data_IF_088943312304
#
_entry.id   IF_088943312304
#
_cell.length_a   1.000
_cell.length_b   1.000
_cell.length_c   1.000
_cell.angle_alpha   90.00
_cell.angle_beta   90.00
_cell.angle_gamma   90.00
#
_symmetry.space_group_name_H-M   'P 1'
#
loop_
_entity.id
_entity.type
_entity.pdbx_description
1 polymer ?
#
# COMPACT_ATOMS: atom_id res chain seq x y z
N UNK A 1 -8.48 -29.21 55.45
CA UNK A 1 -7.57 -28.02 55.22
C UNK A 1 -7.04 -28.47 54.16
N UNK A 2 -7.43 -27.88 53.10
CA UNK A 2 -6.82 -26.71 52.26
C UNK A 2 -5.63 -27.14 51.14
N UNK A 3 -5.27 -27.12 50.25
CA UNK A 3 -6.68 -25.89 49.18
C UNK A 3 -6.39 -26.70 47.15
N UNK A 4 -7.37 -26.19 47.05
CA UNK A 4 -7.80 -26.57 45.13
C UNK A 4 -6.89 -24.92 44.99
N UNK A 5 -5.91 -25.96 44.08
CA UNK A 5 -5.64 -24.35 43.33
C UNK A 5 -5.77 -24.19 42.04
N UNK A 6 -6.53 -23.13 41.39
CA UNK A 6 -7.42 -22.12 41.08
C UNK A 6 -5.93 -21.93 39.52
N UNK A 7 -6.48 -22.34 37.99
CA UNK A 7 -5.43 -22.15 37.10
C UNK A 7 -5.67 -20.79 36.67
N UNK A 8 -4.35 -20.14 36.99
CA UNK A 8 -4.62 -18.59 36.81
C UNK A 8 -4.76 -18.32 35.23
N UNK A 9 -4.97 -16.93 35.44
CA UNK A 9 -5.82 -15.97 34.04
C UNK A 9 -4.69 -16.73 32.91
N UNK A 10 -5.42 -17.07 31.96
CA UNK A 10 -4.76 -17.00 30.30
C UNK A 10 -5.04 -15.55 30.40
N UNK A 11 -4.35 -14.59 30.34
CA UNK A 11 -4.40 -13.35 28.97
C UNK A 11 -3.90 -13.68 28.10
N UNK A 12 -4.87 -13.16 26.98
CA UNK A 12 -4.83 -13.56 25.82
C UNK A 12 -3.51 -13.00 25.08
N UNK A 13 -2.23 -14.30 24.82
CA UNK A 13 -1.00 -14.26 24.17
C UNK A 13 -0.88 -13.28 23.07
N UNK A 14 -0.66 -12.30 23.14
CA UNK A 14 -0.67 -11.89 22.06
C UNK A 14 0.44 -12.60 21.09
N UNK A 15 -0.16 -12.79 19.81
CA UNK A 15 1.15 -13.64 18.77
C UNK A 15 2.20 -12.86 18.58
N UNK A 16 3.20 -13.82 18.57
CA UNK A 16 4.32 -13.71 18.61
C UNK A 16 4.68 -12.52 16.93
N UNK A 17 5.30 -11.49 17.16
CA UNK A 17 5.28 -10.87 15.99
C UNK A 17 6.35 -11.20 14.72
N UNK A 18 5.37 -12.01 14.00
CA UNK A 18 6.42 -12.74 12.99
C UNK A 18 5.45 -13.54 11.70
N UNK A 19 4.51 -13.98 12.26
CA UNK A 19 3.42 -14.32 11.45
C UNK A 19 2.69 -13.64 11.02
N UNK A 20 2.73 -12.46 10.18
CA UNK A 20 1.67 -11.47 9.34
C UNK A 20 2.48 -11.19 7.91
N UNK A 21 3.34 -12.07 7.49
CA UNK A 21 3.46 -12.42 6.09
C UNK A 21 2.47 -13.00 5.70
N UNK A 22 1.64 -12.29 5.10
CA UNK A 22 0.27 -13.28 3.64
C UNK A 22 1.15 -13.39 2.59
N UNK A 23 1.50 -14.35 2.53
CA UNK A 23 2.48 -14.80 1.68
C UNK A 23 1.96 -13.93 -0.39
N UNK A 24 1.97 -12.79 -0.45
CA UNK A 24 1.81 -12.69 -1.80
C UNK A 24 1.99 -13.71 -2.98
N UNK A 25 1.48 -13.63 -4.11
CA UNK A 25 2.20 -14.45 -5.18
C UNK A 25 3.36 -13.77 -5.68
N UNK A 26 3.64 -12.15 -4.98
CA UNK A 26 4.88 -11.92 -5.70
C UNK A 26 6.00 -11.74 -5.01
N UNK A 27 6.06 -12.65 -3.26
CA UNK A 27 7.29 -12.68 -2.90
C UNK A 27 8.64 -13.60 -3.20
N UNK A 28 8.60 -14.08 -4.15
CA UNK A 28 9.54 -14.61 -5.25
C UNK A 28 10.65 -13.39 -4.98
N UNK A 29 12.33 -13.83 -4.84
CA UNK A 29 13.44 -12.89 -4.79
C UNK A 29 13.67 -12.90 -6.08
N UNK A 30 13.76 -14.18 -7.19
CA UNK A 30 13.85 -13.35 -8.44
C UNK A 30 12.34 -12.95 -8.84
N UNK A 31 11.23 -12.40 -8.76
CA UNK A 31 10.47 -11.71 -9.16
C UNK A 31 10.75 -10.03 -8.83
N UNK A 32 11.78 -9.54 -9.81
CA UNK A 32 12.06 -7.77 -9.72
C UNK A 32 10.41 -7.51 -9.90
N UNK A 33 9.23 -7.79 -9.83
CA UNK A 33 8.09 -6.91 -9.92
C UNK A 33 8.29 -5.84 -9.02
N UNK A 34 8.33 -5.04 -9.28
CA UNK A 34 7.83 -3.86 -7.80
C UNK A 34 6.33 -4.27 -7.69
N UNK A 35 6.25 -4.83 -6.41
CA UNK A 35 4.88 -4.92 -6.44
C UNK A 35 4.16 -3.82 -6.37
N UNK A 36 3.53 -3.84 -7.30
CA UNK A 36 2.72 -2.23 -7.72
C UNK A 36 1.75 -1.86 -6.47
N UNK A 37 1.67 -0.65 -6.16
CA UNK A 37 0.69 -0.55 -5.01
C UNK A 37 -0.71 -0.30 -5.71
N UNK A 38 -1.34 -0.83 -4.74
CA UNK A 38 -2.87 -1.02 -4.85
C UNK A 38 -3.36 -0.33 -5.96
N UNK A 39 -3.78 0.15 -6.93
CA UNK A 39 -4.32 0.87 -7.77
C UNK A 39 -3.13 1.90 -8.78
N UNK A 40 -2.02 1.31 -9.22
CA UNK A 40 -1.24 1.63 -10.16
C UNK A 40 -1.28 0.45 -11.04
N UNK A 41 -0.73 1.22 -12.08
CA UNK A 41 -0.43 0.27 -13.57
C UNK A 41 1.02 0.54 -13.79
N UNK A 42 1.28 -0.53 -14.59
CA UNK A 42 2.62 -0.99 -14.83
C UNK A 42 3.21 0.39 -15.92
N UNK A 43 2.04 1.30 -16.25
CA UNK A 43 2.45 2.36 -17.60
C UNK A 43 2.62 3.19 -16.46
N UNK A 44 2.00 3.67 -15.45
CA UNK A 44 1.77 4.93 -14.67
C UNK A 44 3.09 5.01 -13.54
N UNK A 45 3.61 3.78 -13.45
CA UNK A 45 5.04 3.79 -13.20
C UNK A 45 5.83 3.99 -13.68
N UNK A 46 5.88 3.89 -15.00
CA UNK A 46 7.00 4.39 -15.97
C UNK A 46 6.91 5.81 -16.19
N UNK A 47 5.51 6.24 -16.25
CA UNK A 47 5.23 7.37 -16.17
C UNK A 47 5.45 8.12 -15.16
N UNK A 48 6.02 7.44 -13.54
CA UNK A 48 6.08 8.20 -12.56
C UNK A 48 7.73 8.25 -12.41
N UNK A 49 8.76 7.23 -12.89
CA UNK A 49 9.56 7.47 -13.04
C UNK A 49 10.53 8.12 -14.07
N UNK A 50 9.78 8.55 -15.12
CA UNK A 50 9.85 9.51 -15.67
C UNK A 50 9.70 10.77 -15.18
N UNK A 51 8.71 11.18 -14.43
CA UNK A 51 8.38 12.69 -13.96
C UNK A 51 9.61 12.61 -12.68
N UNK A 52 9.89 11.31 -11.93
CA UNK A 52 10.46 12.10 -10.86
C UNK A 52 12.39 11.91 -11.86
N UNK A 53 12.39 11.36 -12.67
CA UNK A 53 13.95 12.18 -13.39
C UNK A 53 13.79 13.21 -13.92
N UNK A 54 12.79 13.74 -14.64
CA UNK A 54 12.40 15.33 -14.68
C UNK A 54 12.24 16.33 -13.84
N UNK A 55 11.76 15.84 -12.25
CA UNK A 55 11.59 17.15 -11.73
C UNK A 55 12.26 16.88 -10.60
N UNK A 56 12.51 15.94 -10.48
CA UNK A 56 13.88 15.33 -9.18
C UNK A 56 12.74 14.92 -7.68
N UNK A 57 13.26 13.70 -7.64
CA UNK A 57 13.06 12.78 -6.06
C UNK A 57 11.87 13.93 -5.45
N UNK A 58 10.92 13.99 -4.48
CA UNK A 58 10.29 14.68 -3.85
C UNK A 58 9.80 16.10 -4.61
N UNK A 59 9.91 16.23 -5.30
CA UNK A 59 9.37 17.51 -6.28
C UNK A 59 7.91 17.46 -6.52
N UNK A 60 7.09 16.81 -5.52
CA UNK A 60 5.81 16.51 -6.09
C UNK A 60 4.80 17.52 -6.69
N UNK A 61 4.83 18.72 -6.01
CA UNK A 61 4.45 19.83 -6.96
C UNK A 61 4.16 19.98 -8.17
N UNK A 62 5.34 19.69 -9.02
CA UNK A 62 5.90 19.80 -10.16
C UNK A 62 5.34 18.53 -10.41
N UNK A 63 5.35 17.55 -10.54
CA UNK A 63 4.53 16.33 -10.91
C UNK A 63 2.97 16.79 -11.02
N UNK A 64 2.41 16.93 -9.61
CA UNK A 64 1.15 17.36 -9.92
C UNK A 64 0.46 18.67 -10.97
N UNK A 65 1.37 19.70 -11.23
CA UNK A 65 1.26 20.49 -11.96
C UNK A 65 1.20 20.01 -13.61
N UNK A 66 2.07 18.82 -13.94
CA UNK A 66 2.33 18.73 -15.15
C UNK A 66 0.77 17.71 -15.83
N UNK A 67 0.53 17.53 -14.57
CA UNK A 67 -0.95 16.06 -14.40
C UNK A 67 -0.42 15.21 -15.39
N UNK A 68 0.69 14.40 -15.16
CA UNK A 68 0.93 13.30 -16.13
C UNK A 68 0.50 12.37 -15.39
N UNK A 69 -0.14 12.21 -14.01
CA UNK A 69 -0.54 11.42 -13.59
C UNK A 69 -1.59 11.47 -12.65
N UNK A 70 -2.87 11.40 -12.95
CA UNK A 70 -3.94 12.34 -12.11
C UNK A 70 -4.73 11.35 -12.06
N UNK A 71 -5.23 11.74 -10.69
CA UNK A 71 -5.95 11.25 -9.14
C UNK A 71 -5.15 10.41 -8.71
N UNK A 72 -3.41 10.44 -9.25
CA UNK A 72 -3.01 10.04 -7.82
C UNK A 72 -2.77 11.11 -6.98
N UNK A 73 -2.60 11.08 -5.77
CA UNK A 73 -1.88 11.90 -4.67
C UNK A 73 -0.30 11.60 -4.53
N UNK A 74 0.16 12.64 -3.33
CA UNK A 74 1.48 12.71 -3.33
C UNK A 74 2.05 11.53 -2.07
N UNK A 75 1.19 10.79 -1.24
CA UNK A 75 1.12 9.76 -0.25
C UNK A 75 1.33 8.94 -1.25
N UNK A 76 0.42 8.66 -1.99
CA UNK A 76 0.31 7.27 -3.53
C UNK A 76 1.77 7.14 -3.81
N UNK A 77 2.46 8.12 -4.83
CA UNK A 77 3.34 8.49 -5.59
C UNK A 77 4.48 8.34 -4.05
N UNK A 78 4.74 8.81 -3.46
CA UNK A 78 5.98 8.84 -2.44
C UNK A 78 5.85 6.74 -2.03
N UNK A 79 4.94 6.70 -1.62
CA UNK A 79 5.24 5.14 -1.56
C UNK A 79 5.09 4.42 -2.39
N UNK A 80 4.85 4.56 -4.08
CA UNK A 80 5.42 3.97 -5.00
C UNK A 80 7.03 4.45 -5.28
N UNK A 81 7.20 5.53 -5.23
CA UNK A 81 8.62 5.81 -5.34
C UNK A 81 9.49 4.97 -4.06
N UNK A 82 9.42 4.83 -2.99
CA UNK A 82 9.88 4.16 -1.69
C UNK A 82 10.03 2.53 -2.33
N UNK A 83 9.25 2.09 -3.21
CA UNK A 83 8.90 0.38 -3.57
C UNK A 83 10.49 0.68 -4.58
N UNK A 84 10.13 1.69 -5.58
CA UNK A 84 10.82 1.86 -6.74
C UNK A 84 12.60 1.87 -6.18
N UNK A 85 12.84 2.60 -5.39
CA UNK A 85 13.96 2.65 -4.88
C UNK A 85 14.12 1.34 -4.02
N UNK A 86 13.61 0.79 -3.37
CA UNK A 86 13.99 -0.35 -2.43
C UNK A 86 14.05 0.10 -0.81
N UNK A 87 13.50 1.03 -0.82
CA UNK A 87 13.88 1.80 0.64
C UNK A 87 12.80 2.43 1.12
N UNK A 88 12.48 3.07 2.17
CA UNK A 88 11.67 3.57 2.86
C UNK A 88 11.96 5.27 3.07
N UNK A 89 13.18 5.41 3.36
CA UNK A 89 13.81 6.44 3.10
C UNK A 89 14.06 7.47 2.20
N UNK A 90 13.54 8.10 1.63
CA UNK A 90 13.70 9.19 -0.11
C UNK A 90 14.83 9.87 0.90
N UNK A 91 14.94 10.90 1.53
CA UNK A 91 15.49 12.01 2.03
C UNK A 91 16.81 12.55 1.52
N UNK A 92 17.56 11.30 1.03
CA UNK A 92 18.75 10.93 0.60
C UNK A 92 18.84 11.39 -0.98
N UNK A 93 17.65 11.60 -1.39
CA UNK A 93 17.65 11.52 -2.94
C UNK A 93 16.81 12.96 -2.91
N UNK A 94 16.58 13.59 -2.20
CA UNK A 94 15.67 14.54 -2.26
C UNK A 94 16.02 15.74 -3.49
N UNK A 95 15.31 16.09 -3.78
CA UNK A 95 15.69 17.10 -5.41
C UNK A 95 16.50 16.40 -6.17
N UNK A 96 17.03 15.28 -6.57
CA UNK A 96 18.11 14.49 -7.26
C UNK A 96 17.38 14.25 -8.73
N UNK A 97 17.67 14.33 -9.40
CA UNK A 97 16.97 13.75 -11.02
C UNK A 97 17.64 12.58 -11.26
N UNK A 98 17.29 11.99 -10.85
CA UNK A 98 17.95 10.18 -10.58
C UNK A 98 16.59 9.22 -11.36
N UNK A 99 16.94 7.96 -11.68
CA UNK A 99 16.60 6.88 -11.97
C UNK A 99 16.20 6.30 -10.78
N UNK A 100 15.31 6.19 -10.41
CA UNK A 100 14.57 5.34 -9.07
C UNK A 100 15.15 3.63 -9.49
N UNK A 101 14.98 3.16 -10.64
CA UNK A 101 14.88 1.65 -10.61
C UNK A 101 16.77 1.12 -10.47
N UNK A 102 17.35 1.75 -11.34
CA UNK A 102 19.39 1.94 -10.96
C UNK A 102 19.28 1.76 -9.31
N UNK A 103 18.66 2.71 -8.82
CA UNK A 103 19.08 2.62 -7.26
C UNK A 103 18.08 1.10 -6.70
N UNK A 104 17.16 1.13 -6.99
CA UNK A 104 16.38 0.01 -6.52
C UNK A 104 17.74 -1.42 -6.89
N UNK A 105 18.04 -1.38 -7.85
CA UNK A 105 18.97 -2.59 -8.34
C UNK A 105 20.04 -2.79 -7.70
N UNK A 106 20.06 -1.62 -7.11
CA UNK A 106 21.19 -1.78 -6.59
C UNK A 106 21.20 -2.11 -4.22
N UNK A 107 19.70 -1.71 -4.45
CA UNK A 107 19.31 -1.88 -3.20
C UNK A 107 18.85 -3.69 -3.03
N UNK A 108 18.40 -4.40 -4.21
CA UNK A 108 17.99 -5.63 -4.12
C UNK A 108 19.16 -6.09 -3.51
N UNK A 109 20.84 -6.01 -4.18
CA UNK A 109 21.39 -6.58 -4.08
C UNK A 109 22.35 -6.97 -2.85
N UNK A 110 21.68 -4.90 -1.78
CA UNK A 110 22.74 -5.02 -0.95
C UNK A 110 21.97 -6.35 0.55
N UNK A 111 23.29 -6.82 0.94
CA UNK A 111 23.01 -8.63 1.68
C UNK A 111 23.86 -7.69 3.17
N UNK A 112 23.34 -8.05 4.29
CA UNK A 112 24.17 -8.14 5.47
C UNK A 112 23.80 -8.18 6.71
N UNK A 113 24.20 -8.28 7.86
CA UNK A 113 23.72 -7.97 9.37
C UNK A 113 23.56 -7.16 9.84
N UNK A 114 23.92 -5.82 9.35
CA UNK A 114 23.35 -4.91 9.40
C UNK A 114 21.96 -3.86 8.16
N UNK A 115 21.34 -4.54 7.74
CA UNK A 115 20.36 -4.70 6.44
C UNK A 115 19.04 -4.95 6.86
N UNK A 116 18.42 -4.15 7.81
CA UNK A 116 17.02 -4.72 8.16
C UNK A 116 15.97 -4.28 6.61
N UNK A 117 15.10 -5.39 6.73
CA UNK A 117 14.02 -5.05 5.60
C UNK A 117 12.45 -5.09 6.08
N UNK A 118 11.19 -4.01 5.76
CA UNK A 118 10.71 -4.13 6.39
C UNK A 118 9.04 -4.20 5.11
N UNK A 119 8.80 -4.59 4.45
CA UNK A 119 7.58 -4.79 3.68
C UNK A 119 8.83 -5.04 2.13
N UNK A 120 9.89 -5.63 1.86
CA UNK A 120 10.98 -5.38 1.25
C UNK A 120 11.81 -4.84 0.87
N UNK A 121 11.05 -3.32 1.47
CA UNK A 121 12.17 -2.24 1.62
C UNK A 121 13.13 -2.18 2.44
N UNK A 122 14.42 -1.75 2.39
CA UNK A 122 15.50 -1.24 3.26
C UNK A 122 14.74 -0.19 4.22
N UNK A 123 15.11 -0.52 5.63
CA UNK A 123 14.55 0.47 6.83
C UNK A 123 16.14 0.69 7.67
N UNK A 124 16.16 1.89 7.89
CA UNK A 124 17.19 2.73 8.29
C UNK A 124 16.84 2.07 9.93
N UNK A 125 17.97 1.48 10.42
CA UNK A 125 17.21 0.86 11.81
C UNK A 125 18.40 1.68 12.85
N UNK A 126 18.86 2.41 12.42
CA UNK A 126 20.43 3.38 13.52
C UNK A 126 19.61 4.48 13.87
N UNK A 127 20.17 5.24 14.77
CA UNK A 127 19.82 6.53 15.07
C UNK A 127 19.53 7.49 13.96
N UNK A 128 18.04 8.39 14.24
CA UNK A 128 17.98 9.63 13.27
C UNK A 128 19.27 10.27 12.43
N UNK A 129 19.20 10.03 10.99
CA UNK A 129 20.12 10.79 10.28
C UNK A 129 20.87 12.46 10.60
N UNK A 130 21.69 12.43 11.00
CA UNK A 130 22.52 13.93 11.19
C UNK A 130 21.69 14.76 9.24
N UNK A 131 21.66 15.91 9.70
CA UNK A 131 21.54 17.15 8.78
C UNK A 131 22.84 16.72 7.72
N UNK A 132 23.87 16.70 8.49
CA UNK A 132 25.41 16.66 7.81
C UNK A 132 24.94 15.61 6.40
N UNK A 133 25.48 14.39 7.62
CA UNK A 133 25.20 13.16 6.90
C UNK A 133 24.52 13.09 5.31
N UNK A 134 22.90 13.75 5.54
CA UNK A 134 21.97 13.53 4.44
C UNK A 134 22.28 14.31 3.50
N UNK A 135 23.11 15.37 3.84
CA UNK A 135 23.91 16.08 2.77
C UNK A 135 25.27 15.30 1.85
N UNK A 136 25.98 14.90 2.90
CA UNK A 136 26.74 14.06 2.40
C UNK A 136 26.72 13.12 1.57
N UNK A 137 25.62 12.38 1.83
CA UNK A 137 25.15 11.36 0.86
C UNK A 137 24.24 11.84 -0.35
N UNK A 138 23.72 12.88 0.17
CA UNK A 138 23.11 13.50 -1.44
C UNK A 138 24.20 14.01 -2.13
N UNK A 139 25.34 14.50 -1.40
CA UNK A 139 26.27 14.72 -3.04
C UNK A 139 26.88 13.52 -3.58
N UNK A 140 27.25 12.63 -2.84
CA UNK A 140 27.36 11.19 -3.06
C UNK A 140 27.11 10.80 -4.70
N UNK A 141 25.41 11.05 -4.01
CA UNK A 141 24.16 10.35 -4.85
C UNK A 141 24.52 11.17 -6.10
N UNK A 142 24.34 12.61 -5.85
CA UNK A 142 24.25 13.62 -7.49
C UNK A 142 26.02 13.21 -8.05
N UNK A 143 27.41 12.88 -7.76
CA UNK A 143 28.32 12.88 -8.16
C UNK A 143 28.12 11.62 -8.88
N UNK A 144 27.27 10.37 -8.54
CA UNK A 144 27.46 9.05 -9.02
C UNK A 144 26.36 8.97 -10.36
N UNK A 145 24.83 9.26 -9.72
CA UNK A 145 23.57 8.91 -10.18
C UNK A 145 23.01 9.95 -10.84
N UNK A 146 23.08 11.33 -10.78
CA UNK A 146 22.59 12.68 -11.35
C UNK A 146 22.44 12.51 -13.29
N UNK A 147 21.42 12.35 -13.57
CA UNK A 147 21.30 13.18 -15.30
C UNK A 147 21.84 13.65 -15.27
N UNK A 148 22.19 14.00 -16.39
CA UNK A 148 22.84 15.64 -16.96
C UNK A 148 21.64 16.21 -17.38
N UNK A 149 21.91 17.46 -17.62
CA UNK A 149 20.85 18.37 -17.75
C UNK A 149 20.29 18.07 -18.94
N UNK A 150 20.58 17.79 -19.59
CA UNK A 150 20.02 17.30 -20.92
C UNK A 150 19.13 16.28 -21.10
N UNK A 151 19.81 15.37 -20.37
CA UNK A 151 18.93 13.76 -20.15
C UNK A 151 17.54 14.03 -19.73
N UNK A 152 17.20 14.44 -18.59
CA UNK A 152 16.45 15.30 -17.96
C UNK A 152 15.89 16.15 -18.48
N UNK A 153 15.92 16.81 -19.34
CA UNK A 153 14.71 17.94 -20.08
C UNK A 153 14.38 16.98 -21.05
N UNK A 154 15.14 16.28 -21.73
CA UNK A 154 14.58 15.80 -23.07
C UNK A 154 13.55 14.12 -22.50
N UNK A 155 13.61 14.37 -21.38
CA UNK A 155 11.96 12.90 -20.79
C UNK A 155 11.08 13.88 -20.93
N UNK A 156 10.10 13.31 -22.41
CA UNK A 156 8.57 13.48 -22.74
C UNK A 156 7.77 12.83 -21.14
N UNK A 157 6.71 13.76 -20.78
CA UNK A 157 6.37 13.27 -20.08
C UNK A 157 4.02 13.15 -20.95
N UNK A 158 3.82 12.14 -20.89
CA UNK A 158 2.51 12.11 -21.25
C UNK A 158 1.82 13.26 -21.17
N UNK A 159 1.43 14.03 -22.22
CA UNK A 159 0.52 15.31 -21.82
C UNK A 159 -1.35 15.04 -20.87
N UNK A 160 -1.25 15.79 -20.67
CA UNK A 160 -2.93 15.98 -19.61
C UNK A 160 -4.03 15.45 -20.64
N UNK A 161 -4.53 14.75 -20.30
CA UNK A 161 -5.84 14.22 -20.87
C UNK A 161 -6.91 15.46 -20.33
N UNK A 162 -7.69 16.12 -21.23
CA UNK A 162 -8.44 17.05 -20.93
C UNK A 162 -9.18 16.86 -20.03
N UNK A 163 -8.29 17.47 -18.66
CA UNK A 163 -9.35 16.98 -17.26
C UNK A 163 -11.30 16.91 -16.90
N UNK A 164 -11.12 17.90 -18.04
CA UNK A 164 -13.13 17.42 -17.98
C UNK A 164 -13.22 15.81 -19.16
N UNK A 165 -12.91 15.44 -19.75
CA UNK A 165 -12.75 14.04 -20.47
C UNK A 165 -12.67 13.06 -19.19
N UNK A 166 -11.63 13.33 -18.35
CA UNK A 166 -11.39 12.06 -17.47
C UNK A 166 -12.99 12.22 -16.69
N UNK A 167 -12.62 13.23 -15.67
CA UNK A 167 -13.94 13.54 -14.97
C UNK A 167 -15.37 12.96 -15.33
N UNK A 168 -15.72 12.96 -16.79
CA UNK A 168 -17.00 12.57 -17.58
C UNK A 168 -16.65 10.78 -17.38
N UNK A 169 -15.39 10.52 -17.68
CA UNK A 169 -15.49 8.86 -17.94
C UNK A 169 -15.41 8.36 -16.54
N UNK A 170 -15.03 8.77 -15.11
CA UNK A 170 -15.10 8.91 -14.00
C UNK A 170 -16.65 8.64 -14.01
N UNK A 171 -17.13 9.72 -14.17
CA UNK A 171 -18.88 9.86 -13.75
C UNK A 171 -19.48 8.57 -14.28
N UNK A 172 -19.13 8.46 -15.63
CA UNK A 172 -19.91 7.03 -16.32
C UNK A 172 -19.61 6.11 -15.99
N UNK A 173 -18.13 5.50 -15.65
CA UNK A 173 -17.76 4.06 -14.62
C UNK A 173 -18.39 4.25 -13.50
N UNK A 174 -18.57 5.22 -12.44
CA UNK A 174 -19.68 5.13 -11.17
C UNK A 174 -20.99 5.08 -11.47
N UNK A 175 -21.57 5.46 -12.69
CA UNK A 175 -23.05 5.27 -13.13
C UNK A 175 -22.85 3.67 -13.36
N UNK A 176 -21.83 3.10 -14.12
CA UNK A 176 -22.20 1.62 -14.73
C UNK A 176 -22.16 1.04 -13.03
N UNK A 177 -21.03 1.42 -11.97
CA UNK A 177 -20.92 0.47 -11.26
C UNK A 177 -22.13 0.44 -10.23
N UNK A 178 -22.59 1.73 -10.07
CA UNK A 178 -24.28 2.06 -9.40
C UNK A 178 -25.54 0.88 -9.81
N UNK A 179 -25.28 0.69 -11.13
CA UNK A 179 -26.67 0.24 -12.16
C UNK A 179 -25.86 -1.57 -12.09
N UNK A 180 -24.74 -1.52 -11.61
CA UNK A 180 -24.30 -3.24 -11.43
C UNK A 180 -24.61 -3.25 -10.14
N UNK A 181 -24.52 -2.41 -8.80
CA UNK A 181 -24.84 -2.91 -7.48
C UNK A 181 -26.20 -2.74 -7.42
N UNK A 182 -26.95 -1.87 -8.02
CA UNK A 182 -28.21 -2.52 -8.20
C UNK A 182 -29.08 -3.92 -8.66
N UNK A 183 -27.95 -3.73 -9.80
CA UNK A 183 -28.62 -5.47 -10.03
C UNK A 183 -28.03 -6.69 -9.67
N UNK A 184 -27.05 -6.62 -8.78
CA UNK A 184 -26.53 -7.71 -7.72
C UNK A 184 -27.37 -7.59 -6.45
N UNK A 185 -27.99 -6.45 -5.75
CA UNK A 185 -28.93 -6.12 -4.63
C UNK A 185 -30.05 -6.74 -4.70
N UNK A 186 -30.74 -6.55 -6.21
CA UNK A 186 -32.14 -7.49 -6.46
C UNK A 186 -31.86 -8.54 -6.46
N UNK A 187 -30.84 -9.29 -7.15
CA UNK A 187 -30.31 -10.71 -7.28
C UNK A 187 -30.55 -11.23 -5.98
N UNK A 188 -30.02 -10.28 -4.85
CA UNK A 188 -30.13 -10.76 -3.45
C UNK A 188 -31.18 -10.56 -2.65
N UNK A 189 -32.42 -9.66 -2.94
CA UNK A 189 -33.29 -9.66 -2.62
C UNK A 189 -34.40 -11.09 -3.34
N UNK A 190 -34.13 -11.06 -4.53
CA UNK A 190 -34.80 -12.21 -5.15
C UNK A 190 -34.29 -13.44 -4.28
N UNK A 191 -33.19 -13.95 -4.29
CA UNK A 191 -32.70 -14.73 -3.30
C UNK A 191 -33.16 -15.17 -1.70
N UNK A 192 -33.45 -14.10 -1.20
CA UNK A 192 -33.98 -13.81 0.10
C UNK A 192 -35.45 -13.84 0.59
N UNK A 193 -36.25 -13.74 -0.94
CA UNK A 193 -37.64 -13.65 -0.89
C UNK A 193 -38.01 -15.11 -1.53
N UNK A 194 -37.30 -15.93 -2.22
CA UNK A 194 -37.78 -17.49 -2.24
C UNK A 194 -37.03 -18.53 -1.34
N UNK A 195 -36.53 -17.85 -0.29
CA UNK A 195 -36.50 -18.64 1.09
C UNK A 195 -37.78 -19.32 1.35
N UNK A 196 -38.35 -20.28 1.17
CA UNK A 196 -39.57 -20.63 1.94
C UNK A 196 -39.97 -20.21 3.42
N UNK A 197 -41.11 -19.56 3.60
CA UNK A 197 -41.56 -19.29 4.59
C UNK A 197 -41.36 -20.68 5.72
N UNK A 198 -40.84 -20.72 6.45
CA UNK A 198 -40.68 -21.95 7.12
C UNK A 198 -42.14 -21.52 8.09
N UNK A 199 -43.23 -21.92 7.02
CA UNK A 199 -44.20 -22.73 8.83
C UNK A 199 -44.15 -23.68 9.53
N UNK A 200 -44.05 -23.66 10.63
CA UNK A 200 -44.80 -24.46 11.86
C UNK A 200 -44.39 -25.98 11.27
N UNK A 201 -44.13 -26.61 11.95
CA UNK A 201 -44.19 -27.86 12.81
C UNK A 201 -44.67 -27.96 14.38
N UNK A 202 -46.21 -28.61 14.94
CA UNK A 202 -46.26 -28.48 16.06
C UNK A 202 -45.64 -28.47 17.45
N UNK A 203 -45.81 -28.35 18.12
CA UNK A 203 -45.62 -28.91 19.75
C UNK A 203 -44.94 -30.09 19.67
N UNK A 204 -43.56 -30.29 20.48
CA UNK A 204 -43.29 -31.04 21.74
C UNK A 204 -43.08 -30.63 22.81
N UNK A 205 -43.66 -29.81 23.67
CA UNK A 205 -43.22 -29.87 25.40
C UNK A 205 -42.28 -30.39 25.80
N UNK A 206 -41.23 -30.59 26.13
CA UNK A 206 -40.56 -30.88 27.38
C UNK A 206 -39.81 -30.33 27.97
N UNK A 207 -39.82 -30.13 29.50
CA UNK A 207 -38.99 -29.33 30.39
C UNK A 207 -37.53 -29.00 30.26
N UNK A 208 -36.74 -28.23 30.90
CA UNK A 208 -35.87 -27.63 31.77
C UNK A 208 -35.65 -26.36 31.56
N UNK A 209 -36.40 -26.15 33.00
CA UNK A 209 -35.76 -25.28 33.86
C UNK A 209 -34.33 -24.48 34.16
N UNK A 210 -34.44 -22.75 33.64
CA UNK A 210 -33.71 -22.22 34.01
C UNK A 210 -34.02 -21.42 35.13
N UNK A 211 -32.91 -21.34 36.16
CA UNK A 211 -33.18 -20.78 37.36
C UNK A 211 -32.18 -19.33 37.28
N UNK A 212 -33.07 -18.59 37.14
CA UNK A 212 -32.80 -17.08 37.11
C UNK A 212 -31.42 -16.96 38.48
N UNK A 213 -30.73 -16.04 37.64
CA UNK A 213 -28.93 -15.70 38.62
C UNK A 213 -29.48 -14.23 38.38
N UNK A 214 -29.32 -13.27 39.43
CA UNK A 214 -29.39 -12.13 39.36
C UNK A 214 -28.77 -10.83 39.07
N UNK A 215 -28.79 -9.67 38.21
CA UNK A 215 -27.95 -8.85 38.15
C UNK A 215 -27.75 -8.31 39.11
N UNK A 216 -26.27 -8.20 39.57
CA UNK A 216 -25.58 -7.57 41.08
C UNK A 216 -25.28 -6.10 40.54
N UNK A 217 -25.88 -5.26 40.84
CA UNK A 217 -25.47 -3.54 40.76
C UNK A 217 -24.19 -3.17 41.37
#
# INVERSE_FOLDING_TARGET
MSAVLTPEGMKPRSMPVGQRNVLRSNDSASLWNCTLSPGWTQEEVQILRKALMRFGIGNWAKIIDSQCLIGKTIAQMNLQTQRMLGQQSTAEFAGLHIDPFVIGELNSKKQGPHIKRKNNCIVNTGAKLSREEIRRRLQEHKDTYELSEAEWLAIELPKPEDPLALIEAKRKELQELRDELDRVQQRIADIKGDSPAKESDEEMTDDINVTKRPRVD
#
